data_IF_117644508516
#
_entry.id   IF_117644508516
#
_cell.length_a   1.000
_cell.length_b   1.000
_cell.length_c   1.000
_cell.angle_alpha   90.00
_cell.angle_beta   90.00
_cell.angle_gamma   90.00
#
_symmetry.space_group_name_H-M   'P 1'
#
loop_
_entity.id
_entity.type
_entity.pdbx_description
1 polymer ?
#
# COMPACT_ATOMS: atom_id res chain seq x y z
N UNK A 1 -45.85 2.40 -50.53
CA UNK A 1 -44.25 2.78 -49.87
C UNK A 1 -43.58 3.47 -48.80
N UNK A 2 -45.08 2.67 -47.83
CA UNK A 2 -44.54 3.61 -46.37
C UNK A 2 -44.15 2.76 -45.30
N UNK A 3 -44.42 1.48 -45.27
CA UNK A 3 -44.11 0.37 -44.26
C UNK A 3 -42.54 -0.01 -44.08
N UNK A 4 -41.70 0.14 -45.21
CA UNK A 4 -40.34 -0.22 -45.61
C UNK A 4 -39.92 0.69 -44.90
N UNK A 5 -39.96 2.18 -44.01
CA UNK A 5 -39.67 3.20 -43.91
C UNK A 5 -39.60 2.88 -42.02
N UNK A 6 -40.30 2.53 -41.25
CA UNK A 6 -40.74 2.33 -40.53
C UNK A 6 -40.28 1.08 -39.76
N UNK A 7 -40.03 0.20 -40.00
CA UNK A 7 -39.04 -1.29 -39.91
C UNK A 7 -37.89 -0.76 -39.68
N UNK A 8 -37.21 -0.09 -40.93
CA UNK A 8 -35.47 0.30 -40.79
C UNK A 8 -35.27 1.72 -39.85
N UNK A 9 -36.16 2.24 -39.07
CA UNK A 9 -35.88 2.82 -38.26
C UNK A 9 -36.15 2.35 -36.74
N UNK A 10 -36.61 1.00 -36.42
CA UNK A 10 -36.87 0.58 -35.20
C UNK A 10 -35.49 -0.65 -35.16
N UNK A 11 -34.91 -0.73 -36.26
CA UNK A 11 -33.63 -1.50 -36.22
C UNK A 11 -32.93 -0.36 -35.77
N UNK A 12 -32.54 0.36 -36.47
CA UNK A 12 -31.22 1.56 -36.39
C UNK A 12 -31.61 1.84 -34.69
N UNK A 13 -32.67 1.84 -33.92
CA UNK A 13 -32.61 2.00 -32.56
C UNK A 13 -31.81 1.02 -31.60
N UNK A 14 -32.48 -0.37 -31.79
CA UNK A 14 -32.27 -1.20 -31.32
C UNK A 14 -30.82 -1.22 -31.33
N UNK A 15 -29.89 -1.35 -32.57
CA UNK A 15 -28.60 -1.37 -32.82
C UNK A 15 -27.92 -0.29 -31.98
N UNK A 16 -28.30 0.72 -31.86
CA UNK A 16 -27.64 1.79 -31.14
C UNK A 16 -28.01 1.51 -29.73
N UNK A 17 -28.57 1.54 -29.29
CA UNK A 17 -29.22 0.74 -27.74
C UNK A 17 -27.83 -0.29 -27.46
N UNK A 18 -27.66 -0.99 -27.83
CA UNK A 18 -26.74 -2.59 -27.82
C UNK A 18 -25.52 -1.91 -28.24
N UNK A 19 -25.09 -1.09 -28.98
CA UNK A 19 -23.99 -0.31 -29.10
C UNK A 19 -23.62 0.70 -28.16
N UNK A 20 -24.51 1.34 -27.28
CA UNK A 20 -24.25 2.56 -26.32
C UNK A 20 -23.90 1.59 -25.09
N UNK A 21 -24.83 0.35 -25.01
CA UNK A 21 -24.74 -0.60 -23.48
C UNK A 21 -22.91 -1.24 -23.77
N UNK A 22 -22.79 -1.67 -25.07
CA UNK A 22 -21.22 -2.06 -25.29
C UNK A 22 -20.00 -0.94 -24.80
N UNK A 23 -20.27 0.11 -25.07
CA UNK A 23 -19.34 0.93 -25.42
C UNK A 23 -19.52 1.25 -23.49
N UNK A 24 -20.87 1.64 -22.80
CA UNK A 24 -20.34 1.36 -21.58
C UNK A 24 -20.05 0.18 -20.79
N UNK A 25 -20.22 -0.58 -21.11
CA UNK A 25 -19.26 -1.91 -20.71
C UNK A 25 -17.75 -1.84 -20.96
N UNK A 26 -17.59 -0.99 -22.10
CA UNK A 26 -16.07 -1.01 -22.46
C UNK A 26 -15.44 -0.05 -21.34
N UNK A 27 -15.86 1.19 -21.68
CA UNK A 27 -15.60 2.12 -20.82
C UNK A 27 -15.54 1.84 -19.18
N UNK A 28 -15.96 0.78 -18.73
CA UNK A 28 -16.10 0.34 -17.39
C UNK A 28 -14.50 -0.43 -17.03
N UNK A 29 -14.24 -1.07 -18.31
CA UNK A 29 -12.79 -1.88 -17.98
C UNK A 29 -11.81 -0.94 -17.70
N UNK A 30 -11.68 0.29 -18.26
CA UNK A 30 -10.58 1.08 -17.99
C UNK A 30 -10.74 2.33 -16.55
N UNK A 31 -11.05 1.07 -15.49
CA UNK A 31 -10.82 2.02 -14.20
C UNK A 31 -9.26 1.88 -14.21
N UNK A 32 -8.16 2.92 -14.76
CA UNK A 32 -7.08 2.43 -14.07
C UNK A 32 -7.03 1.70 -12.42
N UNK A 33 -6.70 0.80 -12.69
CA UNK A 33 -6.42 0.12 -11.24
C UNK A 33 -4.98 0.79 -10.69
N UNK A 34 -5.26 1.68 -9.68
CA UNK A 34 -4.50 2.48 -8.81
C UNK A 34 -3.09 1.21 -8.87
N UNK A 35 -1.72 1.45 -8.76
CA UNK A 35 -0.99 0.28 -8.73
C UNK A 35 -0.54 0.43 -6.96
N UNK A 36 -1.25 -0.83 -6.31
CA UNK A 36 -1.27 -1.37 -5.40
C UNK A 36 0.13 -1.51 -4.52
N UNK A 37 0.51 -1.02 -4.08
CA UNK A 37 1.91 -2.03 -3.66
C UNK A 37 1.54 -2.69 -2.21
N UNK A 38 2.47 -4.09 -1.88
CA UNK A 38 2.43 -4.69 -0.94
C UNK A 38 3.73 -4.42 0.30
N UNK A 39 3.51 -4.43 1.60
CA UNK A 39 4.62 -4.46 2.27
C UNK A 39 5.26 -5.57 2.74
N UNK A 40 6.47 -6.10 2.64
CA UNK A 40 6.92 -7.03 3.65
C UNK A 40 7.25 -7.61 4.90
N UNK A 41 6.43 -8.57 5.29
CA UNK A 41 5.83 -8.51 6.79
C UNK A 41 7.38 -9.54 7.02
N UNK A 42 8.24 -9.36 7.33
CA UNK A 42 9.69 -9.90 8.06
C UNK A 42 10.61 -9.28 7.92
N UNK A 43 11.73 -9.55 8.17
CA UNK A 43 13.32 -9.41 8.31
C UNK A 43 14.04 -9.75 7.38
N UNK A 44 14.89 -9.52 6.33
CA UNK A 44 15.46 -10.24 5.31
C UNK A 44 14.76 -11.43 5.01
N UNK A 45 13.91 -10.94 4.13
CA UNK A 45 13.04 -11.75 3.45
C UNK A 45 13.48 -12.29 1.99
N UNK A 46 13.69 -13.24 1.78
CA UNK A 46 14.15 -14.09 0.31
C UNK A 46 13.31 -13.50 -0.86
N UNK A 47 14.16 -13.15 -1.80
CA UNK A 47 13.22 -13.14 -3.57
C UNK A 47 13.78 -14.07 -4.17
N UNK A 48 13.46 -14.78 -4.11
CA UNK A 48 13.59 -16.42 -5.36
C UNK A 48 12.97 -16.48 -6.98
N UNK A 49 14.04 -16.94 -7.37
CA UNK A 49 14.42 -17.03 -8.85
C UNK A 49 13.37 -17.97 -9.42
N UNK A 50 12.90 -19.10 -8.58
CA UNK A 50 11.75 -20.25 -8.28
C UNK A 50 11.20 -20.43 -7.36
N UNK A 51 9.53 -20.88 -7.33
CA UNK A 51 8.95 -20.60 -6.45
C UNK A 51 8.62 -21.73 -5.62
N UNK A 52 10.28 -21.93 -4.78
CA UNK A 52 10.92 -23.22 -4.13
C UNK A 52 12.10 -22.73 -3.00
N UNK A 53 12.04 -23.61 -2.05
CA UNK A 53 12.98 -23.09 -0.90
C UNK A 53 14.16 -23.46 -1.53
N UNK A 54 14.40 -24.10 -2.15
CA UNK A 54 15.98 -24.72 -2.58
C UNK A 54 16.62 -23.57 -3.86
N UNK A 55 15.08 -22.90 -4.37
CA UNK A 55 15.99 -22.08 -5.88
C UNK A 55 16.69 -20.93 -5.17
N UNK A 56 17.38 -20.12 -6.21
CA UNK A 56 18.56 -19.04 -5.77
C UNK A 56 17.92 -18.42 -5.33
N UNK A 57 18.54 -17.27 -4.15
CA UNK A 57 18.00 -16.27 -3.53
C UNK A 57 18.40 -15.13 -4.54
N UNK A 58 17.86 -14.25 -5.47
CA UNK A 58 18.33 -13.12 -6.07
C UNK A 58 18.28 -11.69 -5.19
N UNK A 59 17.86 -11.08 -4.62
CA UNK A 59 17.91 -10.51 -2.94
C UNK A 59 16.77 -11.11 -2.16
N UNK A 60 17.40 -9.96 -1.21
CA UNK A 60 16.77 -9.97 0.15
C UNK A 60 16.13 -8.67 0.52
N UNK A 61 14.72 -8.67 1.13
CA UNK A 61 14.24 -7.64 1.36
C UNK A 61 14.35 -7.30 2.71
N UNK A 62 13.90 -5.78 3.33
CA UNK A 62 13.74 -5.74 4.94
C UNK A 62 12.37 -5.36 4.59
N UNK A 63 11.99 -5.42 6.47
CA UNK A 63 10.73 -5.61 6.94
C UNK A 63 9.90 -3.88 5.90
N UNK A 64 8.52 -3.50 5.76
CA UNK A 64 7.96 -2.48 5.24
C UNK A 64 8.35 -2.06 3.88
N UNK A 65 9.58 -3.36 3.36
CA UNK A 65 9.85 -2.91 1.91
C UNK A 65 8.65 -3.03 0.72
N UNK A 66 8.42 -2.09 -0.05
CA UNK A 66 7.32 -2.10 -0.92
C UNK A 66 7.72 -2.97 -1.95
N UNK A 67 6.86 -3.87 -2.57
CA UNK A 67 6.83 -4.44 -3.61
C UNK A 67 5.36 -4.75 -4.31
N UNK A 68 5.60 -4.53 -5.64
CA UNK A 68 4.20 -4.31 -6.52
C UNK A 68 3.47 -6.52 -6.62
N UNK A 69 2.75 -6.58 -6.62
CA UNK A 69 2.06 -8.04 -6.35
C UNK A 69 1.94 -8.19 -8.06
N UNK A 70 2.51 -9.42 -8.94
CA UNK A 70 2.07 -9.35 -10.11
C UNK A 70 0.69 -10.67 -10.12
N UNK A 71 -0.43 -9.76 -10.71
CA UNK A 71 -1.71 -10.94 -10.54
C UNK A 71 -1.51 -12.02 -11.14
N UNK A 72 -1.77 -12.95 -11.21
CA UNK A 72 -2.25 -14.86 -11.43
C UNK A 72 -0.88 -15.38 -11.78
N UNK A 73 0.18 -14.49 -11.04
CA UNK A 73 1.55 -15.24 -10.77
C UNK A 73 1.86 -15.55 -8.80
N UNK A 74 0.95 -17.11 -9.22
CA UNK A 74 0.66 -17.89 -7.60
C UNK A 74 1.11 -19.33 -7.96
N UNK A 75 1.59 -20.33 -6.66
CA UNK A 75 2.07 -21.09 -6.85
C UNK A 75 1.46 -21.93 -5.65
N UNK A 76 0.82 -22.93 -5.53
CA UNK A 76 0.16 -23.36 -4.16
C UNK A 76 1.26 -24.29 -3.55
N UNK A 77 1.55 -24.23 -2.75
CA UNK A 77 2.67 -24.93 -1.51
C UNK A 77 2.67 -24.78 -0.13
N UNK A 78 3.37 -25.58 0.14
CA UNK A 78 3.90 -26.29 1.95
C UNK A 78 4.80 -25.32 2.07
N UNK A 79 5.16 -24.80 3.45
CA UNK A 79 6.47 -24.15 3.34
C UNK A 79 6.31 -24.05 4.68
N UNK A 80 7.15 -24.90 5.31
CA UNK A 80 7.87 -25.09 6.66
C UNK A 80 6.31 -25.74 7.80
N UNK A 81 5.98 -26.24 6.93
CA UNK A 81 4.50 -26.99 7.80
C UNK A 81 2.98 -25.91 7.40
N UNK A 82 3.35 -24.78 6.90
CA UNK A 82 2.24 -23.45 6.27
C UNK A 82 1.68 -23.66 5.16
N UNK A 83 0.44 -23.92 5.02
CA UNK A 83 0.11 -24.07 3.58
C UNK A 83 -0.58 -22.06 3.05
N UNK A 84 0.29 -22.21 1.55
CA UNK A 84 0.53 -20.82 1.20
C UNK A 84 0.32 -20.88 -0.12
N UNK A 85 0.96 -19.76 -0.83
CA UNK A 85 0.89 -19.21 -2.62
C UNK A 85 3.09 -18.85 -2.12
N UNK A 86 3.67 -18.99 -3.13
CA UNK A 86 4.77 -18.73 -3.96
C UNK A 86 3.65 -17.41 -4.56
N UNK A 87 4.62 -16.12 -4.42
CA UNK A 87 3.61 -15.22 -5.50
C UNK A 87 4.76 -14.49 -5.87
N UNK A 88 4.44 -14.37 -7.49
CA UNK A 88 5.45 -13.50 -7.82
C UNK A 88 5.68 -11.96 -7.83
N UNK A 89 6.63 -11.16 -7.61
CA UNK A 89 6.54 -9.31 -7.40
C UNK A 89 7.40 -9.01 -8.19
N UNK A 90 7.16 -7.41 -8.37
CA UNK A 90 8.54 -6.69 -8.62
C UNK A 90 8.95 -5.86 -7.81
N UNK A 91 10.19 -5.72 -7.62
CA UNK A 91 10.74 -5.22 -6.25
C UNK A 91 11.65 -3.93 -6.41
N UNK A 92 10.92 -2.76 -7.30
CA UNK A 92 11.69 -2.05 -8.03
C UNK A 92 10.83 -1.27 -8.09
N UNK A 93 10.53 0.20 -7.42
CA UNK A 93 9.79 1.64 -7.47
C UNK A 93 9.94 2.12 -8.52
N UNK A 94 10.93 1.94 -9.33
CA UNK A 94 11.54 3.17 -10.70
C UNK A 94 12.66 2.59 -11.45
N UNK A 95 12.72 1.42 -11.22
CA UNK A 95 13.78 0.96 -12.55
C UNK A 95 13.23 -0.52 -13.25
N UNK A 96 13.41 0.29 -14.67
CA UNK A 96 12.65 -0.72 -15.49
C UNK A 96 13.61 -2.04 -15.56
N UNK A 97 14.79 -2.44 -14.89
CA UNK A 97 15.30 -3.53 -14.32
C UNK A 97 14.95 -4.94 -13.69
N UNK A 98 14.25 -5.30 -14.22
CA UNK A 98 13.55 -6.61 -13.83
C UNK A 98 14.01 -7.88 -13.34
N UNK A 99 15.60 -7.46 -12.83
CA UNK A 99 16.70 -8.30 -12.70
C UNK A 99 16.12 -8.52 -11.35
N UNK A 100 15.61 -8.19 -10.88
CA UNK A 100 15.89 -8.25 -9.19
C UNK A 100 14.05 -9.10 -8.80
N UNK A 101 13.23 -9.16 -10.19
CA UNK A 101 12.00 -9.44 -9.63
C UNK A 101 11.67 -10.96 -9.42
N UNK A 102 11.04 -11.79 -8.81
CA UNK A 102 11.02 -13.18 -8.15
C UNK A 102 10.04 -13.49 -7.45
N UNK A 103 10.10 -14.31 -6.92
CA UNK A 103 8.94 -15.19 -5.90
C UNK A 103 9.59 -14.93 -4.00
N UNK A 104 8.12 -14.97 -3.54
CA UNK A 104 8.11 -14.23 -2.12
C UNK A 104 7.17 -15.37 -1.40
N UNK A 105 7.11 -16.20 -0.80
CA UNK A 105 6.25 -16.84 -0.02
C UNK A 105 4.96 -15.70 0.50
N UNK A 106 3.70 -16.09 0.51
CA UNK A 106 2.78 -15.16 0.90
C UNK A 106 2.67 -14.94 2.30
N UNK A 107 3.33 -15.95 3.42
CA UNK A 107 3.16 -15.13 4.41
C UNK A 107 3.85 -13.84 4.79
N UNK A 108 4.74 -13.88 4.03
CA UNK A 108 5.87 -12.67 4.36
C UNK A 108 5.55 -11.56 3.51
N UNK A 109 4.23 -11.38 2.78
CA UNK A 109 3.31 -10.21 2.11
C UNK A 109 2.61 -10.12 3.56
N UNK A 110 2.44 -8.51 3.89
CA UNK A 110 1.30 -7.36 4.62
C UNK A 110 0.32 -7.20 3.53
N UNK A 111 -0.69 -8.41 3.33
CA UNK A 111 -1.89 -7.79 2.88
C UNK A 111 -3.19 -7.30 3.59
N UNK A 112 -3.64 -6.18 3.05
CA UNK A 112 -4.62 -5.87 3.52
C UNK A 112 -5.92 -6.81 4.68
N UNK A 113 -6.16 -7.55 4.03
CA UNK A 113 -6.91 -8.86 5.17
C UNK A 113 -6.10 -9.34 6.14
N UNK A 114 -4.81 -9.28 6.08
CA UNK A 114 -3.86 -9.84 7.49
C UNK A 114 -3.82 -8.92 8.16
N UNK A 115 -4.36 -7.56 8.04
CA UNK A 115 -4.12 -6.34 9.05
C UNK A 115 -5.30 -6.95 10.39
N UNK A 116 -4.44 -7.06 11.51
CA UNK A 116 -5.80 -6.83 12.88
C UNK A 116 -5.67 -6.19 13.46
N UNK A 117 -6.68 -5.06 14.22
CA UNK A 117 -6.82 -4.25 15.28
C UNK A 117 -6.13 -5.17 16.31
N UNK A 118 -5.12 -5.01 16.92
CA UNK A 118 -5.05 -5.45 18.60
C UNK A 118 -5.99 -5.03 19.55
N UNK A 119 -6.07 -6.09 20.13
CA UNK A 119 -7.09 -5.82 21.71
C UNK A 119 -6.69 -4.30 22.69
N UNK A 120 -5.11 -4.91 22.80
CA UNK A 120 -3.99 -3.84 23.88
C UNK A 120 -2.93 -3.20 22.52
N UNK A 121 -2.39 -2.00 22.98
CA UNK A 121 -1.58 -1.73 22.14
C UNK A 121 -0.62 -0.94 23.55
N UNK A 122 0.66 -1.14 23.13
CA UNK A 122 1.63 -0.32 24.59
C UNK A 122 2.42 0.37 24.24
N UNK A 123 2.66 0.19 22.91
CA UNK A 123 2.98 2.02 22.56
C UNK A 123 2.53 2.96 22.61
N UNK A 124 2.79 4.53 23.58
CA UNK A 124 2.21 5.76 23.44
C UNK A 124 2.52 6.88 22.47
N UNK A 125 3.76 6.58 22.21
CA UNK A 125 4.03 7.57 21.06
C UNK A 125 5.28 7.41 20.34
N UNK A 126 5.10 8.20 19.38
CA UNK A 126 6.61 7.35 18.33
C UNK A 126 6.41 8.72 17.61
N UNK A 127 7.74 9.22 17.45
CA UNK A 127 8.45 10.03 16.82
C UNK A 127 9.63 10.42 15.93
N UNK A 128 9.32 10.19 14.48
CA UNK A 128 9.88 9.94 13.18
C UNK A 128 10.41 10.71 12.01
N UNK A 129 11.48 10.94 11.46
CA UNK A 129 11.66 11.53 10.97
C UNK A 129 12.03 11.04 9.34
N UNK A 130 11.44 11.30 7.98
CA UNK A 130 12.20 10.29 6.81
C UNK A 130 12.68 11.35 5.75
N UNK A 131 13.25 11.98 4.85
CA UNK A 131 13.78 12.93 4.33
C UNK A 131 12.92 14.28 5.29
N UNK A 132 12.20 15.29 4.70
CA UNK A 132 11.61 15.97 4.83
C UNK A 132 10.07 15.77 5.34
N UNK A 133 10.15 14.27 5.74
CA UNK A 133 8.92 14.58 6.65
C UNK A 133 9.09 13.72 7.67
N UNK A 134 8.29 14.91 9.00
CA UNK A 134 8.31 14.19 10.40
C UNK A 134 6.98 14.21 11.04
N UNK A 135 7.08 12.44 11.24
CA UNK A 135 5.84 12.11 11.77
C UNK A 135 5.88 12.29 13.86
N UNK A 136 4.63 12.30 14.11
CA UNK A 136 4.51 11.91 15.63
C UNK A 136 2.76 11.71 15.92
N UNK A 137 3.12 10.36 16.60
CA UNK A 137 1.88 10.08 17.13
C UNK A 137 1.44 9.80 18.21
N UNK A 138 0.81 9.67 19.15
CA UNK A 138 0.50 9.78 20.58
C UNK A 138 -1.00 8.65 20.50
N UNK A 139 -0.55 7.52 21.07
CA UNK A 139 -1.63 6.24 20.60
C UNK A 139 -2.03 5.44 22.20
N UNK A 140 -2.78 5.45 22.01
CA UNK A 140 -4.04 4.75 22.86
C UNK A 140 -4.06 3.09 23.17
N UNK A 141 -4.10 3.28 24.34
CA UNK A 141 -4.42 1.27 24.24
C UNK A 141 -5.50 0.71 24.00
N UNK A 142 -6.22 1.06 23.31
CA UNK A 142 -7.57 0.36 22.69
C UNK A 142 -6.82 0.38 20.86
N UNK A 143 -5.65 0.92 20.67
CA UNK A 143 -5.39 0.71 19.07
C UNK A 143 -5.93 1.46 18.46
N UNK A 144 -6.06 3.09 19.08
CA UNK A 144 -6.54 4.36 18.19
C UNK A 144 -5.26 5.47 18.45
N UNK A 145 -5.12 6.25 17.43
CA UNK A 145 -3.84 7.35 17.17
C UNK A 145 -4.49 8.96 17.38
N UNK A 146 -3.96 10.03 17.73
CA UNK A 146 -3.98 10.88 16.91
C UNK A 146 -2.31 11.14 16.34
N UNK A 147 -2.28 11.75 15.11
CA UNK A 147 -1.13 12.15 14.31
C UNK A 147 -1.00 13.36 14.24
N UNK A 148 0.83 14.02 14.01
CA UNK A 148 0.73 15.11 13.23
C UNK A 148 1.78 15.04 12.64
N UNK A 149 1.67 15.13 11.68
CA UNK A 149 3.02 15.11 10.51
C UNK A 149 3.69 17.03 9.43
N UNK A 150 4.35 16.58 10.10
CA UNK A 150 5.08 18.02 9.15
C UNK A 150 5.95 17.59 7.47
N UNK A 151 5.31 18.21 6.75
CA UNK A 151 6.04 18.77 5.44
C UNK A 151 7.00 19.68 5.32
N UNK A 152 8.29 19.05 4.76
CA UNK A 152 9.15 20.43 4.39
C UNK A 152 10.35 20.88 5.25
N UNK A 153 9.97 20.09 6.27
CA UNK A 153 11.43 20.57 7.21
C UNK A 153 13.00 21.02 7.25
N UNK A 154 13.35 20.71 5.38
CA UNK A 154 14.49 21.47 4.93
C UNK A 154 14.17 21.76 3.96
N UNK A 155 12.93 22.38 2.84
CA UNK A 155 12.92 23.28 1.79
C UNK A 155 11.68 23.69 1.38
N UNK A 156 11.64 24.67 0.53
CA UNK A 156 10.11 25.51 0.08
C UNK A 156 9.89 25.01 -0.38
N UNK A 157 8.19 24.49 0.61
CA UNK A 157 6.91 24.28 0.28
C UNK A 157 6.27 24.64 -0.88
N UNK A 158 5.55 24.08 -1.66
CA UNK A 158 4.30 24.64 -2.13
C UNK A 158 3.18 25.04 -1.55
N UNK A 159 2.47 25.95 -1.84
CA UNK A 159 0.59 25.55 -0.85
C UNK A 159 0.18 24.54 -1.43
N UNK A 160 -0.32 24.31 -2.71
CA UNK A 160 -0.22 23.69 -3.28
C UNK A 160 0.12 21.77 -2.67
N UNK A 161 0.94 21.66 -2.01
CA UNK A 161 1.01 20.41 -1.01
C UNK A 161 -0.54 20.30 0.15
N UNK A 162 -1.17 19.00 -0.04
CA UNK A 162 -2.39 18.64 0.61
C UNK A 162 -1.66 17.90 1.60
N UNK A 163 -2.80 17.83 2.60
CA UNK A 163 -2.83 16.83 3.48
C UNK A 163 -3.39 15.25 2.82
N UNK A 164 -2.90 14.55 3.05
CA UNK A 164 -3.32 13.28 2.03
C UNK A 164 -5.22 12.54 2.08
N UNK A 165 -5.75 13.63 3.54
CA UNK A 165 -7.14 13.09 3.57
C UNK A 165 -7.81 14.39 3.42
N UNK A 166 -9.06 15.00 3.39
CA UNK A 166 -9.64 15.78 3.07
C UNK A 166 -10.55 16.35 4.22
N UNK A 167 -10.13 15.22 5.38
CA UNK A 167 -10.59 15.54 6.73
C UNK A 167 -9.77 15.65 7.63
N UNK A 168 -8.23 15.72 7.19
CA UNK A 168 -7.04 16.17 7.83
C UNK A 168 -7.42 17.32 8.07
N UNK A 169 -6.94 17.90 9.78
CA UNK A 169 -6.94 19.82 9.68
C UNK A 169 -5.79 20.02 9.26
N UNK A 170 -5.39 20.53 8.36
CA UNK A 170 -4.59 21.36 7.40
C UNK A 170 -4.34 22.96 8.47
N UNK A 171 -2.84 22.67 8.57
CA UNK A 171 -2.47 24.25 9.43
C UNK A 171 -1.05 24.82 8.80
N UNK A 172 -1.40 25.92 7.88
CA UNK A 172 -0.24 26.80 7.91
C UNK A 172 0.66 27.88 8.52
N UNK A 173 1.39 27.72 8.51
CA UNK A 173 2.04 28.70 9.35
C UNK A 173 3.77 28.74 8.79
N UNK A 174 4.40 30.02 9.03
CA UNK A 174 5.61 30.25 8.07
C UNK A 174 5.96 29.42 6.72
N UNK A 175 4.95 29.30 5.94
CA UNK A 175 5.30 28.27 5.04
C UNK A 175 5.28 26.48 5.16
N UNK A 176 5.20 26.19 6.16
CA UNK A 176 5.11 24.54 6.97
C UNK A 176 3.95 24.50 6.94
N UNK A 177 3.70 23.20 6.60
CA UNK A 177 1.94 22.44 6.42
C UNK A 177 2.05 21.58 7.85
N UNK A 178 1.48 21.80 8.38
CA UNK A 178 1.37 20.41 9.57
C UNK A 178 -0.47 20.21 9.09
N UNK A 179 -0.33 18.85 9.21
CA UNK A 179 -1.64 17.86 9.16
C UNK A 179 -2.25 17.24 10.50
N UNK A 180 -2.88 17.53 11.14
CA UNK A 180 -3.31 16.33 12.53
C UNK A 180 -4.71 15.51 12.02
N UNK A 181 -4.72 14.54 12.70
CA UNK A 181 -6.04 13.70 12.35
C UNK A 181 -5.61 12.48 13.68
N UNK A 182 -6.80 11.48 13.25
CA UNK A 182 -6.71 10.33 14.49
C UNK A 182 -7.34 9.44 13.86
N UNK A 183 -7.23 7.96 13.97
CA UNK A 183 -6.10 6.94 14.15
C UNK A 183 -6.68 5.45 14.73
N UNK A 184 -6.74 4.19 13.48
CA UNK A 184 -6.56 2.84 14.03
C UNK A 184 -5.69 2.49 13.74
N UNK A 185 -4.81 1.61 14.95
CA UNK A 185 -3.42 1.09 14.20
C UNK A 185 -4.24 -0.84 13.90
N UNK A 186 -3.35 -0.87 13.14
CA UNK A 186 -3.74 -2.92 13.11
C UNK A 186 -2.55 -3.22 12.67
N UNK A 187 -2.19 -4.39 12.76
CA UNK A 187 -0.70 -5.10 13.25
C UNK A 187 -0.76 -6.73 11.98
N UNK A 188 0.21 -6.55 11.08
CA UNK A 188 0.72 -8.17 10.53
C UNK A 188 2.12 -8.74 11.18
N UNK A 189 1.90 -9.36 12.08
CA UNK A 189 3.49 -9.86 12.55
C UNK A 189 4.05 -8.68 12.93
N UNK A 190 5.45 -8.18 12.61
CA UNK A 190 5.78 -7.16 13.20
C UNK A 190 5.85 -5.62 12.50
N UNK A 191 4.52 -6.00 11.13
CA UNK A 191 4.21 -4.41 11.01
C UNK A 191 2.80 -3.88 11.29
N UNK A 192 3.20 -2.61 11.19
CA UNK A 192 2.40 -1.95 11.73
C UNK A 192 1.33 -0.99 10.75
N UNK A 193 0.02 -0.82 10.89
CA UNK A 193 -0.60 -0.44 9.54
C UNK A 193 -0.92 1.49 10.60
N UNK A 194 -1.45 1.96 10.28
CA UNK A 194 -2.05 3.27 10.53
C UNK A 194 -2.69 3.64 9.78
N UNK A 195 -4.19 3.05 9.96
CA UNK A 195 -4.74 3.20 9.11
C UNK A 195 -6.12 4.27 9.41
N UNK A 196 -5.63 5.61 9.31
CA UNK A 196 -6.34 6.64 9.16
C UNK A 196 -5.35 7.83 7.67
N UNK A 197 -4.73 7.00 7.48
CA UNK A 197 -3.63 7.36 6.26
C UNK A 197 -5.21 6.51 4.61
N UNK A 198 -5.97 6.50 4.79
CA UNK A 198 -7.44 5.67 4.39
C UNK A 198 -7.24 5.76 2.62
N UNK A 199 -6.29 6.25 1.90
CA UNK A 199 -6.09 6.30 0.63
C UNK A 199 -4.52 5.74 0.67
N UNK A 200 -4.41 4.80 0.80
CA UNK A 200 -3.41 3.53 -0.06
C UNK A 200 -2.21 4.57 0.43
N UNK A 201 -1.68 5.14 1.04
CA UNK A 201 -0.27 5.66 1.88
C UNK A 201 1.03 4.01 2.08
N UNK A 202 1.94 4.44 1.39
CA UNK A 202 2.64 3.19 1.69
C UNK A 202 3.44 3.23 2.88
N UNK A 203 3.16 4.00 3.70
CA UNK A 203 3.93 4.13 5.38
C UNK A 203 3.68 3.25 5.77
N UNK A 204 4.43 2.08 6.34
CA UNK A 204 4.32 1.38 7.01
C UNK A 204 5.38 2.15 8.46
N UNK A 205 4.01 1.96 9.77
CA UNK A 205 5.73 1.61 11.28
C UNK A 205 5.61 -0.45 10.87
N UNK A 206 7.16 -0.12 11.61
CA UNK A 206 7.44 -2.09 12.13
C UNK A 206 7.81 -1.84 13.76
N UNK A 207 7.79 -3.09 14.53
CA UNK A 207 8.00 -3.25 15.70
C UNK A 207 9.61 -4.37 15.33
N UNK A 208 10.52 -3.51 15.96
CA UNK A 208 11.87 -4.32 16.60
C UNK A 208 12.48 -3.43 17.42
N UNK A 209 12.98 -5.02 18.88
CA UNK A 209 13.62 -4.68 20.10
C UNK A 209 12.62 -3.88 20.82
N UNK A 210 11.38 -4.04 20.52
CA UNK A 210 10.25 -3.90 21.41
C UNK A 210 10.19 -2.25 21.33
N UNK A 211 10.54 -1.47 19.31
CA UNK A 211 10.27 0.05 19.40
C UNK A 211 9.37 -0.43 18.20
N UNK A 212 9.19 0.74 17.85
CA UNK A 212 8.31 1.36 16.49
C UNK A 212 9.42 2.31 15.43
N UNK A 213 9.46 1.62 14.41
CA UNK A 213 10.69 1.83 13.53
C UNK A 213 9.90 2.66 12.31
N UNK A 214 10.32 3.43 11.76
CA UNK A 214 9.69 3.59 10.29
C UNK A 214 11.04 3.66 8.96
N UNK A 215 10.42 2.99 7.82
CA UNK A 215 11.47 2.88 7.08
C UNK A 215 12.11 4.09 6.14
N UNK A 216 13.62 4.23 6.38
CA UNK A 216 14.02 5.42 5.97
C UNK A 216 14.91 6.29 7.38
N UNK A 217 14.08 6.52 8.17
CA UNK A 217 14.61 6.62 9.61
C UNK A 217 16.34 6.11 9.38
N UNK A 218 17.00 7.62 10.28
CA UNK A 218 18.45 6.56 10.28
C UNK A 218 18.45 7.30 12.10
N UNK A 219 17.81 6.36 12.51
CA UNK A 219 17.46 5.81 14.52
C UNK A 219 18.41 4.94 14.44
N UNK A 220 19.16 4.66 15.81
CA UNK A 220 20.02 3.75 16.77
C UNK A 220 19.12 2.61 16.90
N UNK A 221 18.96 1.31 16.31
CA UNK A 221 18.35 0.30 16.94
C UNK A 221 17.52 0.05 15.87
N UNK A 222 17.14 0.32 14.24
CA UNK A 222 16.31 0.40 13.67
C UNK A 222 16.97 -0.40 12.31
N UNK A 223 18.17 -0.20 12.30
CA UNK A 223 18.83 -0.56 11.43
C UNK A 223 19.19 -2.50 11.66
#
# INVERSE_FOLDING_TARGET
MSVKRHFRKLEIKTIMKILLILLTLITIQSLEAIEKYTPIAGENVNVRKDPNLNSQVIIQLPISHLVKVIPNRKVKATVNNTNGYWIYVETGYSSKNKINDGWIFDTYLGTTEKFTRPTQWHFKEFHGNSGDYSLSLKMNKNATYNFSYELCAGANCNQNSFCSNKLDKKIVKNGYILCEGTGIIKVYKDLVWLKHYGLETNEFLFIKNDRLCMSGMLEDGCE
#
